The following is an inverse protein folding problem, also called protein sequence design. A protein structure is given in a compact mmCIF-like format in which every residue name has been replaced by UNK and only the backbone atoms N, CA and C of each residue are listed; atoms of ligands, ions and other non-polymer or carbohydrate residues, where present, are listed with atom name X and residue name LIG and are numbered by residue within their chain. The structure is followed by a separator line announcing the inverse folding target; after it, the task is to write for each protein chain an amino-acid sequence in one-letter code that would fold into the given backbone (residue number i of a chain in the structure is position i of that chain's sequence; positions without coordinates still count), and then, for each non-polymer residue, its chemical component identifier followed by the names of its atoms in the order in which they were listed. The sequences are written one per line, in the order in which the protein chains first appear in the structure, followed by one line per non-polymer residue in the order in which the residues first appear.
data_IF_655522830497
#
_entry.id   IF_655522830497
#
_cell.length_a   1.000
_cell.length_b   1.000
_cell.length_c   1.000
_cell.angle_alpha   90.00
_cell.angle_beta   90.00
_cell.angle_gamma   90.00
#
_symmetry.space_group_name_H-M   'P 1'
#
loop_
_entity.id
_entity.type
_entity.pdbx_description
1 polymer ?
#
# COMPACT_ATOMS: atom_id res chain seq x y z
N UNK A 1 -9.85 8.90 4.25
CA UNK A 1 -10.63 8.65 5.50
C UNK A 1 -9.74 7.31 6.31
N UNK A 2 -9.53 7.67 7.95
CA UNK A 2 -8.82 6.90 8.24
C UNK A 2 -9.94 5.94 9.16
N UNK A 3 -9.91 4.78 8.90
CA UNK A 3 -10.99 4.06 8.97
C UNK A 3 -9.80 3.18 10.34
N UNK A 4 -10.07 3.42 11.56
CA UNK A 4 -10.47 2.29 12.60
C UNK A 4 -10.65 1.55 12.81
N UNK A 5 -11.09 0.33 11.86
CA UNK A 5 -11.89 -0.75 11.80
C UNK A 5 -10.86 -1.88 12.18
N UNK A 6 -12.30 -2.33 12.81
CA UNK A 6 -11.41 -3.92 13.34
C UNK A 6 -11.62 -4.48 12.26
N UNK A 7 -11.21 -5.56 12.12
CA UNK A 7 -11.28 -7.12 11.07
C UNK A 7 -12.64 -6.67 10.14
N UNK A 8 -13.64 -7.10 10.99
CA UNK A 8 -14.97 -6.99 10.47
C UNK A 8 -15.03 -5.42 9.58
N UNK A 9 -15.05 -4.36 10.19
CA UNK A 9 -15.32 -3.46 8.89
C UNK A 9 -14.16 -3.40 8.17
N UNK A 10 -12.78 -3.51 8.17
CA UNK A 10 -12.00 -4.18 6.80
C UNK A 10 -12.89 -4.54 5.43
N UNK A 11 -13.52 -5.82 6.36
CA UNK A 11 -13.84 -6.51 5.26
C UNK A 11 -15.13 -6.19 4.60
N UNK A 12 -16.33 -5.68 5.31
CA UNK A 12 -17.35 -4.64 5.02
C UNK A 12 -16.84 -3.80 4.25
N UNK A 13 -15.90 -2.85 4.20
CA UNK A 13 -15.58 -1.65 3.71
C UNK A 13 -15.12 -2.16 2.22
N UNK A 14 -14.15 -2.87 2.43
CA UNK A 14 -13.56 -4.02 0.99
C UNK A 14 -14.65 -4.48 0.04
N UNK A 15 -15.56 -5.05 0.85
CA UNK A 15 -16.61 -5.70 -0.10
C UNK A 15 -17.56 -4.98 -0.87
N UNK A 16 -17.62 -3.92 0.08
CA UNK A 16 -18.57 -2.34 -0.55
C UNK A 16 -17.65 -1.77 -1.66
N UNK A 17 -16.53 -1.55 -1.62
CA UNK A 17 -15.90 -0.72 -2.51
C UNK A 17 -15.12 -1.70 -3.59
N UNK A 18 -14.99 -2.73 -3.52
CA UNK A 18 -14.28 -3.69 -4.31
C UNK A 18 -14.60 -3.90 -5.40
N UNK A 19 -16.19 -3.36 -5.65
CA UNK A 19 -17.00 -4.36 -7.02
C UNK A 19 -16.47 -3.26 -8.51
N UNK A 20 -15.63 -2.08 -8.35
CA UNK A 20 -15.33 -1.86 -9.34
C UNK A 20 -13.37 -1.02 -8.99
N UNK A 21 -12.56 -1.55 -7.44
CA UNK A 21 -11.65 -1.16 -7.52
C UNK A 21 -10.97 -2.11 -7.29
N UNK A 22 -9.50 -1.64 -7.60
CA UNK A 22 -8.43 -2.51 -7.90
C UNK A 22 -7.70 -2.43 -6.12
N UNK A 23 -7.88 -3.71 -6.02
CA UNK A 23 -7.39 -3.35 -4.16
C UNK A 23 -6.04 -3.69 -4.32
N UNK A 24 -5.27 -3.11 -3.50
CA UNK A 24 -3.33 -3.02 -2.98
C UNK A 24 -3.53 -2.93 -1.83
N UNK A 25 -2.89 -3.62 -1.05
CA UNK A 25 -2.30 -3.65 0.14
C UNK A 25 -0.85 -3.53 0.50
N UNK A 26 -0.37 -2.81 0.90
CA UNK A 26 1.19 -2.66 0.87
C UNK A 26 1.38 -2.52 2.49
N UNK A 27 3.00 -3.31 2.81
CA UNK A 27 3.52 -3.02 3.64
C UNK A 27 5.16 -2.79 3.33
N UNK A 28 5.80 -2.51 4.51
CA UNK A 28 7.52 -2.05 4.92
C UNK A 28 7.95 -2.91 5.64
N UNK A 29 8.98 -3.50 5.94
CA UNK A 29 9.27 -4.33 7.33
C UNK A 29 11.07 -3.47 7.02
N UNK A 30 11.66 -3.41 8.20
CA UNK A 30 12.77 -3.31 8.53
C UNK A 30 13.54 -4.14 9.56
N UNK A 31 14.52 -4.31 9.33
CA UNK A 31 15.70 -5.38 9.82
C UNK A 31 17.06 -4.24 10.01
N UNK A 32 17.96 -4.96 10.49
CA UNK A 32 19.57 -3.82 11.19
C UNK A 32 19.95 -4.38 9.47
N UNK A 33 19.57 -5.37 8.71
CA UNK A 33 20.21 -5.68 7.82
C UNK A 33 19.71 -5.77 6.40
N UNK A 34 18.21 -5.76 6.36
CA UNK A 34 17.58 -5.88 4.99
C UNK A 34 16.52 -4.91 5.54
N UNK A 35 16.05 -3.86 4.36
CA UNK A 35 14.74 -3.44 3.97
C UNK A 35 13.83 -3.93 3.11
N UNK A 36 12.52 -4.56 3.43
CA UNK A 36 11.90 -5.31 2.44
C UNK A 36 10.82 -4.29 2.71
N UNK A 37 9.89 -3.78 0.88
CA UNK A 37 8.62 -3.95 0.90
C UNK A 37 7.92 -4.74 0.11
N UNK A 38 6.51 -4.80 0.33
CA UNK A 38 5.73 -5.82 -0.15
C UNK A 38 4.66 -4.86 -0.54
N UNK A 39 3.86 -5.53 -1.70
CA UNK A 39 2.38 -5.37 -2.03
C UNK A 39 1.78 -6.37 -2.20
N UNK A 40 0.28 -6.31 -1.98
CA UNK A 40 -0.62 -7.44 -2.41
C UNK A 40 -1.56 -6.85 -2.99
N UNK A 41 -2.03 -7.37 -4.61
CA UNK A 41 -3.36 -6.55 -5.41
C UNK A 41 -4.15 -7.95 -5.75
N UNK A 42 -5.13 -7.46 -5.82
CA UNK A 42 -6.09 -8.78 -6.47
C UNK A 42 -5.63 -9.61 -7.72
N UNK A 43 -4.66 -8.99 -8.82
CA UNK A 43 -3.82 -9.77 -10.01
C UNK A 43 -2.48 -10.03 -9.66
N UNK A 44 -1.61 -9.27 -8.61
CA UNK A 44 -0.41 -9.53 -8.64
C UNK A 44 0.29 -9.13 -7.69
N UNK A 45 1.57 -9.66 -6.48
CA UNK A 45 1.80 -9.24 -5.99
C UNK A 45 3.64 -9.18 -6.03
N UNK A 46 4.38 -8.51 -5.37
CA UNK A 46 5.11 -7.92 -5.46
C UNK A 46 6.26 -8.05 -4.09
N UNK A 47 7.54 -8.33 -3.65
CA UNK A 47 8.25 -8.10 -2.59
C UNK A 47 9.60 -7.80 -3.56
N UNK A 48 10.50 -6.42 -2.68
CA UNK A 48 11.38 -6.00 -2.98
C UNK A 48 12.24 -5.97 -1.53
N UNK A 49 13.55 -5.64 -1.89
CA UNK A 49 14.95 -5.72 -1.22
C UNK A 49 15.12 -3.96 -1.28
N UNK A 50 14.83 -3.33 -0.58
CA UNK A 50 15.82 -2.39 -0.09
C UNK A 50 17.31 -1.67 0.32
N UNK A 51 17.92 -0.65 0.22
CA UNK A 51 19.13 -0.83 0.92
C UNK A 51 19.02 -0.66 2.21
N UNK A 52 18.76 -1.15 3.41
CA UNK A 52 19.00 -1.33 4.84
C UNK A 52 19.20 0.31 5.28
N UNK A 53 19.86 1.25 4.45
CA UNK A 53 19.78 2.69 4.72
C UNK A 53 18.63 3.39 5.09
N UNK A 54 17.91 2.67 4.15
CA UNK A 54 16.59 3.35 3.47
C UNK A 54 15.83 3.22 5.31
N UNK A 55 14.36 4.31 5.28
CA UNK A 55 14.06 4.25 7.22
C UNK A 55 12.78 3.62 6.61
N UNK A 56 12.11 3.17 7.29
CA UNK A 56 10.46 2.19 7.34
C UNK A 56 9.86 2.77 6.99
N UNK A 57 9.84 4.42 6.60
CA UNK A 57 8.82 5.01 6.25
C UNK A 57 9.02 5.32 4.68
N UNK A 58 10.24 5.56 4.17
CA UNK A 58 10.58 5.37 2.76
C UNK A 58 10.28 3.82 2.12
N UNK A 59 10.38 3.19 2.61
CA UNK A 59 9.92 1.60 2.39
C UNK A 59 8.36 1.90 1.45
N UNK A 60 7.66 2.22 3.14
CA UNK A 60 5.63 2.00 2.85
C UNK A 60 5.61 3.06 1.66
N UNK A 61 6.29 4.67 1.49
CA UNK A 61 5.53 5.54 0.28
C UNK A 61 6.46 4.62 -0.85
N UNK A 62 7.70 3.66 -1.28
CA UNK A 62 7.77 3.17 -2.02
C UNK A 62 7.21 2.26 -2.54
N UNK A 63 6.14 1.85 -1.67
CA UNK A 63 5.24 0.35 -1.97
C UNK A 63 3.84 0.90 -2.25
N UNK A 64 3.90 2.43 -1.94
CA UNK A 64 1.98 2.90 -2.53
C UNK A 64 2.44 3.01 -3.39
N UNK A 65 3.57 3.97 -4.06
CA UNK A 65 4.13 4.32 -5.39
C UNK A 65 4.22 3.66 -6.31
N UNK A 66 4.65 2.37 -5.68
CA UNK A 66 5.08 1.30 -6.57
C UNK A 66 3.95 0.53 -7.48
N UNK A 67 2.51 0.49 -5.88
CA UNK A 67 1.47 -0.38 -6.29
C UNK A 67 0.74 0.76 -6.90
N UNK A 68 0.58 2.54 -6.97
CA UNK A 68 0.22 3.01 -8.43
C UNK A 68 0.53 2.76 -9.31
N UNK A 69 2.03 2.38 -9.83
CA UNK A 69 2.47 2.52 -10.93
C UNK A 69 2.44 1.16 -11.75
N UNK A 70 1.96 -0.16 -10.74
CA UNK A 70 1.26 -1.63 -11.27
C UNK A 70 0.20 -1.33 -11.81
N UNK A 71 -0.51 -0.31 -11.59
CA UNK A 71 -2.41 -0.51 -11.34
C UNK A 71 -2.55 0.63 -12.00
N UNK A 72 -1.78 1.08 -13.20
CA UNK A 72 -1.66 2.10 -14.75
C UNK A 72 -2.94 2.01 -15.38
N UNK A 73 -3.71 0.96 -15.33
CA UNK A 73 -4.41 1.21 -16.01
C UNK A 73 -5.66 2.32 -16.02
N UNK A 74 -6.16 2.93 -16.52
CA UNK A 74 -6.52 4.55 -16.29
C UNK A 74 -8.36 4.05 -16.11
N UNK A 75 -8.61 3.54 -15.83
CA UNK A 75 -10.10 3.27 -16.26
C UNK A 75 -10.67 2.43 -14.51
N UNK A 76 -9.67 1.85 -13.84
CA UNK A 76 -10.20 1.72 -12.60
C UNK A 76 -10.16 2.20 -11.43
N UNK A 77 -10.92 2.26 -10.30
CA UNK A 77 -10.65 3.11 -9.03
C UNK A 77 -9.64 2.46 -8.36
N UNK A 78 -9.02 3.19 -7.61
CA UNK A 78 -7.70 2.28 -6.56
C UNK A 78 -7.67 2.32 -5.59
N UNK A 79 -8.06 2.04 -4.69
CA UNK A 79 -7.61 1.43 -3.17
C UNK A 79 -7.17 0.79 -2.33
N UNK A 80 -5.58 1.78 -2.09
CA UNK A 80 -4.51 1.05 -1.23
C UNK A 80 -4.95 1.16 -0.09
N UNK A 81 -4.91 0.11 0.63
CA UNK A 81 -4.53 -0.09 2.24
C UNK A 81 -3.68 -0.57 2.88
N UNK A 82 -2.57 0.16 3.51
CA UNK A 82 -1.67 0.37 4.69
C UNK A 82 -2.07 0.80 5.73
N UNK A 83 -1.11 -0.51 6.81
CA UNK A 83 -1.32 0.58 8.22
C UNK A 83 -0.28 0.98 8.95
N UNK A 84 0.61 2.05 7.53
CA UNK A 84 1.04 3.41 8.09
C UNK A 84 0.30 4.85 8.02
N UNK A 85 -0.23 5.16 8.75
CA UNK A 85 -0.70 6.37 9.07
C UNK A 85 0.39 7.89 8.40
N UNK A 86 1.72 7.12 8.39
CA UNK A 86 2.98 8.28 7.99
C UNK A 86 3.39 8.02 6.92
N UNK A 87 2.66 7.06 5.89
CA UNK A 87 2.61 7.38 4.78
C UNK A 87 1.57 7.56 3.84
N UNK A 88 0.77 7.77 4.64
CA UNK A 88 -0.57 8.87 4.02
C UNK A 88 -0.48 10.25 3.39
N UNK A 89 0.77 11.57 4.73
CA UNK A 89 1.13 12.67 3.66
C UNK A 89 1.91 12.66 3.17
N UNK A 90 2.95 11.56 2.77
CA UNK A 90 3.57 11.43 1.54
C UNK A 90 2.60 11.37 0.27
N UNK A 91 2.11 10.97 0.18
CA UNK A 91 0.61 10.33 -1.09
C UNK A 91 0.35 11.62 -1.43
N UNK A 92 -0.02 12.73 -0.69
CA UNK A 92 -0.08 13.27 -0.71
C UNK A 92 0.76 14.49 -1.56
N UNK A 93 1.91 14.62 -0.95
CA UNK A 93 2.92 15.42 -1.50
C UNK A 93 3.55 14.63 -2.99
N UNK A 94 3.18 13.98 -3.83
CA UNK A 94 3.64 13.08 -4.96
C UNK A 94 2.29 13.19 -5.91
N UNK A 95 1.50 13.97 -5.82
CA UNK A 95 0.51 14.45 -6.65
C UNK A 95 0.37 15.18 -7.22
#
# INVERSE_FOLDING_TARGET
MICDANEEGVKEFVNNNSQNSFISATNASKSPNVTSITGFANRNSFVFRIHPINSIFTGEALTICHAIDDISIPEENLMILTDSLSALPAWVLFR
#
